data_IF_907427089433
#
_entry.id   IF_907427089433
#
_cell.length_a   1.000
_cell.length_b   1.000
_cell.length_c   1.000
_cell.angle_alpha   90.00
_cell.angle_beta   90.00
_cell.angle_gamma   90.00
#
_symmetry.space_group_name_H-M   'P 1'
#
loop_
_entity.id
_entity.type
_entity.pdbx_description
1 polymer ?
#
# COMPACT_ATOMS: atom_id res chain seq x y z
N UNK A 1 -20.20 17.91 21.15
CA UNK A 1 -20.39 16.75 20.31
C UNK A 1 -21.04 16.06 20.58
N UNK A 2 -22.26 15.54 19.80
CA UNK A 2 -23.01 14.10 20.63
C UNK A 2 -22.91 13.13 20.99
N UNK A 3 -22.76 12.18 21.89
CA UNK A 3 -22.24 11.31 22.61
C UNK A 3 -22.27 10.09 21.33
N UNK A 4 -22.93 9.90 20.57
CA UNK A 4 -23.15 8.90 19.24
C UNK A 4 -22.24 9.13 18.25
N UNK A 5 -22.13 10.20 17.66
CA UNK A 5 -20.79 11.08 16.78
C UNK A 5 -19.42 10.43 17.40
N UNK A 6 -19.07 10.38 19.09
CA UNK A 6 -18.08 10.10 19.32
C UNK A 6 -17.87 8.69 19.45
N UNK A 7 -18.98 8.05 19.60
CA UNK A 7 -18.94 6.35 19.79
C UNK A 7 -18.69 5.53 18.58
N UNK A 8 -18.98 6.34 17.77
CA UNK A 8 -18.99 5.84 15.97
C UNK A 8 -17.50 6.36 15.79
N UNK A 9 -17.00 7.35 15.73
CA UNK A 9 -15.63 7.44 15.62
C UNK A 9 -14.38 6.69 15.93
N UNK A 10 -15.00 6.65 17.92
CA UNK A 10 -14.12 5.60 18.90
C UNK A 10 -13.86 4.25 17.83
N UNK A 11 -15.28 3.89 17.64
CA UNK A 11 -14.98 2.66 17.20
C UNK A 11 -14.56 2.28 15.51
N UNK A 12 -15.00 3.38 14.79
CA UNK A 12 -13.88 3.56 13.23
C UNK A 12 -12.59 3.30 13.69
N UNK A 13 -11.65 4.62 14.46
CA UNK A 13 -10.13 4.67 14.86
C UNK A 13 -9.66 3.07 15.48
N UNK A 14 -10.94 2.58 16.17
CA UNK A 14 -10.24 1.43 17.13
C UNK A 14 -10.43 0.25 15.78
N UNK A 15 -11.07 0.00 14.81
CA UNK A 15 -10.93 -0.54 13.53
C UNK A 15 -10.09 -0.46 12.22
N UNK A 16 -9.80 1.00 12.32
CA UNK A 16 -8.68 1.54 11.62
C UNK A 16 -7.26 0.96 12.03
N UNK A 17 -6.85 1.46 13.36
CA UNK A 17 -5.77 0.96 13.99
C UNK A 17 -5.73 -0.48 13.38
N UNK A 18 -6.67 -1.80 14.14
CA UNK A 18 -6.56 -2.74 13.66
C UNK A 18 -6.10 -3.32 12.12
N UNK A 19 -6.64 -2.70 11.42
CA UNK A 19 -6.52 -2.85 10.33
C UNK A 19 -4.93 -2.59 9.82
N UNK A 20 -4.49 -1.60 10.57
CA UNK A 20 -3.38 -1.09 10.22
C UNK A 20 -2.00 -1.85 10.67
N UNK A 21 -2.59 -2.45 11.67
CA UNK A 21 -1.69 -3.45 12.44
C UNK A 21 -1.67 -4.64 11.63
N UNK A 22 -2.60 -5.23 10.70
CA UNK A 22 -3.11 -6.25 9.93
C UNK A 22 -1.72 -6.41 9.11
N UNK A 23 -1.72 -5.09 8.08
CA UNK A 23 -1.29 -4.51 7.17
C UNK A 23 0.23 -4.75 7.48
N UNK A 24 0.83 -3.89 8.66
CA UNK A 24 1.76 -3.91 9.28
C UNK A 24 2.52 -5.58 9.37
N UNK A 25 1.73 -6.30 9.79
CA UNK A 25 2.46 -7.74 10.11
C UNK A 25 2.40 -8.53 8.65
N UNK A 26 2.07 -8.62 7.86
CA UNK A 26 1.71 -9.10 6.60
C UNK A 26 3.12 -8.59 5.84
N UNK A 27 2.96 -6.85 5.46
CA UNK A 27 4.10 -6.11 5.28
C UNK A 27 6.02 -6.81 5.97
N UNK A 28 5.73 -7.07 6.95
CA UNK A 28 6.87 -7.85 7.77
C UNK A 28 7.02 -9.13 7.43
N UNK A 29 5.85 -10.00 7.44
CA UNK A 29 6.03 -11.37 6.54
C UNK A 29 6.90 -11.30 5.10
N UNK A 30 6.36 -10.24 4.32
CA UNK A 30 7.08 -10.21 3.57
C UNK A 30 8.43 -9.68 3.35
N UNK A 31 9.01 -8.79 4.25
CA UNK A 31 9.99 -8.46 4.36
C UNK A 31 11.38 -9.74 4.80
N UNK A 32 10.13 -10.36 5.67
CA UNK A 32 11.00 -11.72 6.19
C UNK A 32 11.04 -12.79 5.27
N UNK A 33 10.57 -12.96 4.09
CA UNK A 33 10.48 -14.42 2.88
C UNK A 33 11.69 -13.71 1.53
N UNK A 34 11.99 -12.41 1.54
CA UNK A 34 12.49 -11.89 0.40
C UNK A 34 14.16 -11.00 0.51
N UNK A 35 15.03 -11.83 0.04
CA UNK A 35 16.02 -11.09 0.02
C UNK A 35 15.74 -9.98 -0.67
N UNK A 36 16.69 -8.88 -0.30
CA UNK A 36 16.88 -7.22 -0.76
C UNK A 36 16.12 -6.05 -0.47
N UNK A 37 14.95 -6.01 -1.38
CA UNK A 37 14.29 -5.01 -1.43
C UNK A 37 13.28 -4.62 0.24
N UNK A 38 13.88 -4.56 1.63
CA UNK A 38 13.39 -4.25 2.78
C UNK A 38 12.24 -2.96 3.26
N UNK A 39 12.83 -2.48 2.41
CA UNK A 39 12.08 -0.70 2.85
C UNK A 39 10.66 -0.54 3.04
N UNK A 40 9.78 -0.33 4.11
CA UNK A 40 8.64 -0.22 4.10
C UNK A 40 8.25 -0.02 5.48
N UNK A 41 7.43 1.23 4.81
CA UNK A 41 6.73 1.81 6.26
C UNK A 41 4.73 2.25 6.18
N UNK A 42 4.41 1.86 7.73
CA UNK A 42 3.57 2.32 7.80
C UNK A 42 2.91 3.39 8.67
N UNK A 43 2.07 4.25 7.96
CA UNK A 43 2.17 5.60 8.79
C UNK A 43 0.69 5.63 9.84
N UNK A 44 1.04 6.42 10.67
CA UNK A 44 -0.66 6.70 11.22
C UNK A 44 -1.61 6.99 10.60
N UNK A 45 -2.70 6.48 10.98
CA UNK A 45 -3.57 7.25 10.14
C UNK A 45 -4.72 8.42 10.46
N UNK A 46 -4.89 9.10 9.53
CA UNK A 46 -4.72 10.01 9.55
C UNK A 46 -6.32 10.62 9.41
N UNK A 47 -6.87 10.92 10.76
CA UNK A 47 -8.87 11.31 11.07
C UNK A 47 -9.35 12.64 10.93
N UNK A 48 -10.27 12.20 9.79
CA UNK A 48 -11.24 13.64 9.68
C UNK A 48 -12.55 13.06 9.92
N UNK A 49 -13.62 14.08 10.53
CA UNK A 49 -14.52 13.60 11.10
C UNK A 49 -15.75 15.05 10.94
N UNK A 50 -16.93 14.82 10.39
CA UNK A 50 -17.80 15.98 9.84
C UNK A 50 -19.10 15.57 10.68
N UNK A 51 -20.70 15.92 10.73
CA UNK A 51 -21.68 15.58 11.10
C UNK A 51 -21.96 14.13 10.99
N UNK A 52 -22.04 14.04 9.39
CA UNK A 52 -22.36 13.08 8.17
C UNK A 52 -21.37 12.19 7.65
N UNK A 53 -19.95 12.11 8.19
CA UNK A 53 -18.97 11.56 7.48
C UNK A 53 -17.56 11.42 8.48
N UNK A 54 -16.86 9.72 8.54
CA UNK A 54 -15.81 9.74 9.08
C UNK A 54 -14.87 9.41 7.68
N UNK A 55 -13.87 9.98 7.78
CA UNK A 55 -12.40 9.83 6.78
C UNK A 55 -11.61 9.13 7.41
N UNK A 56 -10.96 8.07 7.15
CA UNK A 56 -9.61 7.83 7.76
C UNK A 56 -8.70 7.70 6.51
N UNK A 57 -7.63 8.45 6.37
CA UNK A 57 -6.32 8.36 5.41
C UNK A 57 -5.45 7.17 6.19
N UNK A 58 -5.29 6.27 4.96
CA UNK A 58 -4.03 5.64 5.44
C UNK A 58 -2.84 5.79 4.39
N UNK A 59 -2.06 5.74 5.34
CA UNK A 59 -0.72 5.85 4.06
C UNK A 59 0.60 4.82 4.14
N UNK A 60 1.26 3.95 3.11
CA UNK A 60 1.76 3.08 3.21
C UNK A 60 3.28 3.64 2.26
N UNK A 61 4.44 3.51 2.70
CA UNK A 61 5.32 3.42 1.83
C UNK A 61 6.73 3.31 1.76
N UNK A 62 7.96 2.66 1.08
CA UNK A 62 8.66 2.18 0.44
C UNK A 62 8.77 1.04 -0.23
N UNK A 63 9.76 0.22 -0.78
CA UNK A 63 10.07 -0.39 -1.86
C UNK A 63 9.32 -1.72 -1.45
N UNK A 64 9.10 -2.26 -0.36
CA UNK A 64 9.00 -3.25 -0.04
C UNK A 64 7.34 -3.23 -0.07
N UNK A 65 6.91 -2.43 0.59
CA UNK A 65 5.57 -2.05 0.20
C UNK A 65 4.87 -2.09 -1.40
N UNK A 66 5.86 -1.36 -1.71
CA UNK A 66 5.32 -1.38 -3.10
C UNK A 66 5.19 -2.40 -4.08
N UNK A 67 6.87 -3.14 -3.91
CA UNK A 67 6.68 -4.35 -4.82
C UNK A 67 5.73 -5.48 -4.25
N UNK A 68 4.87 -5.62 -2.95
CA UNK A 68 4.26 -6.35 -2.32
C UNK A 68 2.75 -6.05 -3.00
N UNK A 69 2.82 -5.03 -3.11
CA UNK A 69 1.53 -4.54 -3.49
C UNK A 69 1.22 -4.62 -4.97
N UNK A 70 2.19 -3.81 -5.62
CA UNK A 70 2.19 -3.90 -7.11
C UNK A 70 3.02 -5.01 -8.09
N UNK A 71 4.11 -5.09 -7.40
CA UNK A 71 5.15 -6.37 -8.10
C UNK A 71 5.87 -5.58 -8.63
N UNK A 72 7.10 -6.08 -9.37
CA UNK A 72 8.15 -5.40 -9.92
C UNK A 72 8.67 -5.91 -11.25
N UNK A 73 9.45 -4.87 -12.09
CA UNK A 73 9.90 -5.77 -13.10
C UNK A 73 8.87 -5.61 -14.61
N UNK A 74 8.99 -6.26 -15.25
CA UNK A 74 8.08 -7.16 -16.14
C UNK A 74 6.84 -7.87 -15.43
N UNK A 75 6.59 -8.08 -14.08
CA UNK A 75 5.77 -8.52 -13.65
C UNK A 75 4.74 -7.66 -12.41
N UNK A 76 5.06 -6.75 -12.93
CA UNK A 76 4.08 -5.17 -12.27
C UNK A 76 2.48 -5.58 -12.64
N UNK A 77 1.40 -5.41 -11.94
CA UNK A 77 -0.09 -5.50 -12.14
C UNK A 77 -0.24 -3.70 -12.83
N UNK A 78 0.03 -3.52 -14.34
CA UNK A 78 -0.50 -2.84 -15.04
C UNK A 78 -2.18 -2.78 -15.27
N UNK A 79 -3.20 -3.53 -14.63
CA UNK A 79 -4.16 -3.21 -14.66
C UNK A 79 -4.74 -2.31 -13.63
N UNK A 80 -3.59 -2.00 -12.54
CA UNK A 80 -3.94 -1.21 -11.31
C UNK A 80 -4.36 0.14 -11.81
N UNK A 81 -5.39 0.49 -11.67
CA UNK A 81 -5.90 1.95 -11.80
C UNK A 81 -5.19 2.60 -11.19
N UNK A 82 -4.35 2.49 -10.22
CA UNK A 82 -2.97 3.70 -9.84
C UNK A 82 -2.05 3.73 -10.47
N UNK A 83 -1.94 2.62 -11.81
CA UNK A 83 -0.56 2.81 -12.42
C UNK A 83 -0.41 3.17 -13.07
N UNK A 84 -1.13 4.79 -13.68
CA UNK A 84 -0.72 6.22 -14.02
C UNK A 84 0.28 6.81 -12.97
N UNK A 85 -0.09 6.95 -11.82
CA UNK A 85 0.27 7.37 -10.75
C UNK A 85 1.62 7.14 -10.35
N UNK A 86 2.85 6.44 -11.21
CA UNK A 86 4.20 5.81 -10.93
C UNK A 86 4.89 6.72 -12.02
N UNK A 87 5.64 6.98 -11.07
CA UNK A 87 6.47 7.70 -11.83
C UNK A 87 7.48 7.05 -12.41
N UNK A 88 7.59 6.27 -13.25
CA UNK A 88 8.49 4.77 -13.37
C UNK A 88 9.17 5.82 -14.85
N UNK A 89 10.47 5.07 -15.14
CA UNK A 89 11.90 5.87 -16.27
C UNK A 89 10.47 5.23 -17.64
N UNK A 90 10.71 6.12 -18.01
CA UNK A 90 9.97 5.98 -19.77
C UNK A 90 10.37 4.92 -20.20
N UNK A 91 11.50 4.62 -20.42
CA UNK A 91 12.65 3.60 -21.26
C UNK A 91 11.98 2.62 -20.73
N UNK A 92 11.37 1.91 -19.53
CA UNK A 92 10.62 0.97 -18.91
C UNK A 92 9.83 0.63 -19.51
N UNK A 93 8.46 1.85 -19.56
CA UNK A 93 7.22 1.40 -20.14
C UNK A 93 7.46 0.71 -21.59
N UNK A 94 8.00 1.22 -22.30
CA UNK A 94 8.31 1.32 -23.69
C UNK A 94 8.98 -0.62 -24.32
N UNK A 95 9.26 -0.92 -22.81
CA UNK A 95 10.19 -2.27 -22.84
C UNK A 95 9.52 -3.08 -21.93
N UNK A 96 7.76 -3.00 -21.60
CA UNK A 96 7.07 -4.06 -20.29
C UNK A 96 7.27 -3.77 -19.19
N UNK A 97 7.80 -2.72 -19.12
CA UNK A 97 8.13 -2.31 -17.31
C UNK A 97 9.04 -3.38 -17.11
N UNK A 98 10.23 -4.00 -18.09
CA UNK A 98 11.82 -4.57 -17.97
C UNK A 98 12.46 -3.33 -16.82
N UNK A 99 13.55 -4.05 -16.34
CA UNK A 99 14.46 -3.07 -15.51
C UNK A 99 15.35 -3.15 -16.69
N UNK A 100 15.82 -1.71 -17.10
CA UNK A 100 16.50 -1.82 -18.19
C UNK A 100 18.12 -0.76 -17.34
N UNK A 101 19.30 -1.50 -17.90
CA UNK A 101 20.30 -0.62 -17.65
C UNK A 101 20.09 1.02 -17.88
N UNK A 102 20.68 1.98 -17.37
CA UNK A 102 20.61 3.44 -17.28
C UNK A 102 21.66 3.95 -18.18
N UNK A 103 21.73 4.71 -18.75
CA UNK A 103 22.69 5.38 -19.60
C UNK A 103 24.08 5.70 -18.77
N UNK A 104 25.23 6.59 -19.61
CA UNK A 104 26.18 6.76 -18.59
C UNK A 104 25.76 8.09 -18.02
N UNK A 105 26.29 8.36 -16.13
CA UNK A 105 26.27 9.23 -15.84
C UNK A 105 25.03 9.80 -15.47
N UNK A 106 23.81 9.11 -15.16
CA UNK A 106 22.52 8.85 -14.80
C UNK A 106 22.93 8.51 -13.30
N UNK A 107 21.90 9.02 -12.79
CA UNK A 107 22.05 9.02 -11.10
C UNK A 107 20.97 7.96 -11.35
N UNK A 108 21.79 6.87 -10.36
CA UNK A 108 20.38 5.69 -9.96
C UNK A 108 20.40 5.73 -8.46
N UNK A 109 19.14 5.55 -8.23
CA UNK A 109 18.94 5.48 -6.43
C UNK A 109 18.39 4.62 -6.46
N UNK A 110 19.30 3.82 -4.76
CA UNK A 110 19.18 2.59 -4.63
C UNK A 110 18.03 2.45 -3.25
N UNK A 111 17.78 1.09 -2.99
CA UNK A 111 16.61 1.61 -1.76
C UNK A 111 17.12 1.30 -0.72
N UNK A 112 17.72 1.57 -0.42
CA UNK A 112 18.94 2.09 1.14
C UNK A 112 19.13 3.52 0.84
N UNK A 113 18.63 4.16 0.42
CA UNK A 113 18.93 5.71 0.04
C UNK A 113 20.21 6.32 0.02
N UNK A 114 21.11 5.14 -0.32
CA UNK A 114 22.59 5.44 -1.52
C UNK A 114 21.88 5.67 -2.73
N UNK A 115 22.88 6.72 -3.76
CA UNK A 115 22.89 6.38 -5.13
C UNK A 115 24.38 5.97 -5.71
N UNK A 116 24.38 6.05 -7.01
CA UNK A 116 25.30 5.44 -7.74
C UNK A 116 25.32 6.08 -9.33
N UNK A 117 26.91 6.40 -9.70
CA UNK A 117 26.40 6.77 -10.91
C UNK A 117 26.42 5.70 -11.93
N UNK A 118 25.74 5.56 -12.89
CA UNK A 118 25.55 4.31 -13.96
C UNK A 118 26.93 5.13 -14.66
N UNK A 119 27.75 3.60 -14.76
CA UNK A 119 29.06 3.31 -15.89
C UNK A 119 28.12 3.75 -17.59
N UNK A 120 26.84 3.31 -17.58
CA UNK A 120 26.07 3.31 -18.99
C UNK A 120 26.72 1.81 -19.98
N UNK A 121 27.38 0.77 -19.06
CA UNK A 121 27.39 -0.26 -19.95
C UNK A 121 26.49 -1.39 -20.41
N UNK A 122 25.32 -1.10 -19.28
CA UNK A 122 23.98 -1.94 -19.87
C UNK A 122 22.87 -0.91 -20.23
N UNK A 123 23.24 -0.01 -21.19
CA UNK A 123 21.99 1.26 -21.09
C UNK A 123 21.29 0.71 -22.34
N UNK A 124 19.95 0.52 -22.28
CA UNK A 124 18.94 0.09 -22.63
C UNK A 124 19.05 -1.32 -22.70
N UNK A 125 19.67 -2.35 -21.86
CA UNK A 125 19.90 -3.28 -21.96
C UNK A 125 18.90 -4.32 -21.13
N UNK A 126 17.89 -5.30 -21.28
CA UNK A 126 17.43 -5.77 -19.75
C UNK A 126 18.06 -6.27 -19.25
N UNK A 127 17.58 -6.01 -18.00
CA UNK A 127 18.42 -6.26 -16.74
C UNK A 127 17.61 -7.70 -15.76
N UNK A 128 16.35 -7.90 -15.79
CA UNK A 128 15.67 -9.12 -15.79
C UNK A 128 16.76 -10.42 -16.43
N UNK A 129 16.78 -10.55 -18.10
CA UNK A 129 17.57 -11.52 -18.78
C UNK A 129 19.04 -10.78 -19.25
N UNK A 130 20.04 -10.84 -17.90
CA UNK A 130 21.18 -10.05 -18.59
C UNK A 130 22.01 -10.92 -19.15
N UNK A 131 22.90 -10.35 -20.06
CA UNK A 131 24.09 -11.08 -21.34
C UNK A 131 24.95 -11.27 -20.27
N UNK A 132 25.69 -12.97 -20.33
CA UNK A 132 27.10 -13.06 -19.52
C UNK A 132 26.76 -13.27 -18.18
N UNK A 133 27.76 -12.80 -17.41
CA UNK A 133 28.14 -13.31 -15.37
C UNK A 133 27.34 -12.52 -14.46
N UNK A 134 26.06 -11.39 -15.02
CA UNK A 134 25.55 -11.20 -14.38
C UNK A 134 24.44 -11.83 -13.62
N UNK A 135 23.57 -12.15 -12.54
CA UNK A 135 22.74 -12.61 -11.49
C UNK A 135 21.42 -11.85 -12.76
N UNK A 136 20.59 -13.14 -12.92
CA UNK A 136 19.54 -12.04 -13.23
C UNK A 136 18.39 -11.23 -12.51
N UNK A 137 17.69 -10.41 -12.48
CA UNK A 137 16.80 -9.89 -11.72
C UNK A 137 15.65 -10.45 -11.82
N UNK A 138 15.28 -11.60 -10.95
CA UNK A 138 13.97 -11.87 -10.91
C UNK A 138 12.53 -11.05 -10.40
N UNK A 139 12.13 -10.46 -11.38
CA UNK A 139 10.64 -9.37 -10.87
C UNK A 139 9.98 -10.30 -10.60
N UNK A 140 8.92 -9.30 -9.55
CA UNK A 140 8.48 -9.97 -8.47
C UNK A 140 6.84 -9.80 -8.98
N UNK A 141 6.04 -10.43 -9.07
CA UNK A 141 4.32 -10.61 -8.99
C UNK A 141 3.76 -9.76 -7.59
N UNK A 142 3.07 -9.31 -8.64
CA UNK A 142 1.87 -8.01 -7.14
C UNK A 142 0.73 -9.17 -6.36
N UNK A 143 0.96 -8.60 -5.51
CA UNK A 143 0.67 -9.48 -4.11
C UNK A 143 -1.00 -8.94 -3.36
N UNK A 144 -1.11 -7.36 -4.01
CA UNK A 144 -1.88 -6.71 -3.39
C UNK A 144 -1.97 -6.98 -2.01
N UNK A 145 -1.48 -7.23 -0.78
CA UNK A 145 -1.38 -7.58 0.28
C UNK A 145 -2.33 -6.52 0.97
N UNK A 146 -2.60 -5.12 0.68
CA UNK A 146 -2.21 -4.14 1.11
C UNK A 146 -3.87 -3.98 0.54
N UNK A 147 -4.28 -4.17 -0.64
CA UNK A 147 -5.64 -4.38 -1.47
C UNK A 147 -6.92 -5.30 -0.76
N UNK A 148 -6.27 -6.17 -0.82
CA UNK A 148 -6.82 -7.48 -0.83
C UNK A 148 -7.51 -7.16 1.40
N UNK A 149 -6.29 -6.85 2.34
CA UNK A 149 -6.57 -6.64 3.64
C UNK A 149 -7.43 -5.39 3.65
N UNK A 150 -7.63 -4.57 2.88
CA UNK A 150 -8.65 -3.24 3.09
C UNK A 150 -10.01 -4.16 2.91
N UNK A 151 -10.17 -4.49 1.93
CA UNK A 151 -11.08 -5.68 0.87
C UNK A 151 -11.74 -6.53 2.21
N UNK A 152 -11.09 -7.14 2.89
CA UNK A 152 -11.51 -8.07 3.54
C UNK A 152 -12.28 -7.72 4.74
N UNK A 153 -11.43 -6.26 5.51
CA UNK A 153 -11.64 -5.66 6.71
C UNK A 153 -13.12 -4.86 6.48
N UNK A 154 -13.11 -4.19 5.23
CA UNK A 154 -14.96 -3.73 4.60
C UNK A 154 -15.34 -4.62 5.34
N UNK A 155 -15.70 -6.04 4.66
CA UNK A 155 -16.56 -6.80 4.45
C UNK A 155 -16.78 -7.34 6.04
N UNK A 156 -16.06 -7.46 7.38
CA UNK A 156 -16.09 -7.56 8.53
C UNK A 156 -16.84 -6.02 9.06
N UNK A 157 -16.15 -5.06 8.81
CA UNK A 157 -16.45 -3.71 9.47
C UNK A 157 -17.80 -3.26 9.24
N UNK A 158 -17.98 -3.46 7.99
CA UNK A 158 -19.78 -2.86 8.03
C UNK A 158 -20.70 -3.42 8.60
N UNK A 159 -21.12 -4.63 9.03
CA UNK A 159 -22.33 -5.28 9.85
C UNK A 159 -21.53 -5.24 11.35
N UNK A 160 -20.82 -4.75 10.90
CA UNK A 160 -20.44 -4.10 13.03
C UNK A 160 -21.31 -3.36 13.06
N UNK A 161 -20.43 -2.26 11.42
CA UNK A 161 -20.98 -1.19 11.82
C UNK A 161 -22.38 -0.59 11.98
N UNK A 162 -23.14 -1.07 11.06
CA UNK A 162 -24.84 -1.54 10.84
C UNK A 162 -25.32 -1.90 12.13
N UNK A 163 -24.88 -3.07 13.07
CA UNK A 163 -25.60 -3.18 14.53
C UNK A 163 -25.14 -2.18 15.03
N UNK A 164 -24.05 -1.40 15.41
CA UNK A 164 -23.81 0.00 16.55
C UNK A 164 -24.68 0.66 15.94
N UNK A 165 -24.86 1.20 14.73
CA UNK A 165 -25.52 2.26 14.44
C UNK A 165 -26.88 2.16 14.60
N UNK A 166 -27.64 0.64 14.63
CA UNK A 166 -28.93 0.46 14.88
C UNK A 166 -28.88 0.12 16.50
N UNK A 167 -28.21 -0.14 17.45
CA UNK A 167 -28.39 -0.15 18.86
C UNK A 167 -28.61 1.48 19.17
N UNK A 168 -27.65 1.86 19.06
CA UNK A 168 -27.56 3.35 19.29
C UNK A 168 -28.68 4.29 18.70
N UNK A 169 -29.34 3.78 17.76
CA UNK A 169 -30.59 4.81 17.14
C UNK A 169 -31.72 3.99 18.41
N UNK A 170 -31.78 3.12 18.71
CA UNK A 170 -33.06 2.49 19.75
C UNK A 170 -33.08 2.85 20.68
N UNK A 171 -31.09 2.56 21.74
CA UNK A 171 -31.14 3.28 22.57
C UNK A 171 -31.66 5.10 23.01
N UNK A 172 -31.29 5.70 22.11
CA UNK A 172 -31.99 6.76 21.77
C UNK A 172 -33.69 7.18 21.60
N UNK A 173 -34.18 6.25 20.48
CA UNK A 173 -36.24 6.16 20.73
C UNK A 173 -36.31 6.25 22.36
N UNK A 174 -35.67 4.98 22.92
CA UNK A 174 -36.23 4.51 24.11
C UNK A 174 -35.79 5.68 25.45
N UNK A 175 -34.66 6.64 25.17
CA UNK A 175 -34.59 7.52 25.99
C UNK A 175 -35.32 8.53 26.14
N UNK A 176 -36.14 9.59 24.76
CA UNK A 176 -36.61 10.23 24.34
C UNK A 176 -38.31 9.79 24.42
N UNK A 177 -38.83 8.84 24.00
CA UNK A 177 -39.74 8.44 24.71
C UNK A 177 -39.84 8.16 26.15
N UNK A 178 -38.97 8.73 27.25
CA UNK A 178 -39.16 8.25 28.71
C UNK A 178 -38.94 9.78 29.37
N UNK A 179 -38.58 11.07 28.05
CA UNK A 179 -38.98 12.26 28.48
C UNK A 179 -40.44 13.03 28.00
#
# INVERSE_FOLDING_TARGET
MDSFNKHLQDFVKGQVKVLNDRIRMKLSAYEGSHEGFTDWHVHEPVFTATPTTIRALLTYSGLAAWIAEYGSGSEMDINSPYYHSYTMNPARRAKGNAFLGRGEGEVVYRPDGTTYISSGQAKGRNLEMPLGKLAPYIPQKAQHIIHQEIDMWVQEMVPELKQLVRREIITRIKEGVRT
#
